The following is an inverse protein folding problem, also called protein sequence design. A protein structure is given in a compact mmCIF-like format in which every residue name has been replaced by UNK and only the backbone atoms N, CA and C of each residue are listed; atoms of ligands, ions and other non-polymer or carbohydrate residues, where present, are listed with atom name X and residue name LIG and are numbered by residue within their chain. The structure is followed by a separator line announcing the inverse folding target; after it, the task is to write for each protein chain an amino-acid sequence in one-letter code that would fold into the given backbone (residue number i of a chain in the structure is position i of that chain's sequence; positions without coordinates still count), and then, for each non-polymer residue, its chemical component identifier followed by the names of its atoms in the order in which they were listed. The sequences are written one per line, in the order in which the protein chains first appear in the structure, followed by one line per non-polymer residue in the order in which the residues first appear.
data_IF_220232636891
#
_entry.id   IF_220232636891
#
_cell.length_a   1.000
_cell.length_b   1.000
_cell.length_c   1.000
_cell.angle_alpha   90.00
_cell.angle_beta   90.00
_cell.angle_gamma   90.00
#
_symmetry.space_group_name_H-M   'P 1'
#
loop_
_entity.id
_entity.type
_entity.pdbx_description
1 polymer ?
#
# COMPACT_ATOMS: atom_id res chain seq x y z
N UNK A 1 22.89 -11.39 -39.79
CA UNK A 1 22.44 -10.21 -39.33
C UNK A 1 20.92 -9.99 -40.54
N UNK A 2 19.39 -9.62 -39.30
CA UNK A 2 18.57 -9.21 -39.71
C UNK A 2 17.31 -9.61 -38.61
N UNK A 3 17.22 -8.52 -37.93
CA UNK A 3 16.61 -8.45 -36.87
C UNK A 3 15.30 -7.87 -37.51
N UNK A 4 13.93 -8.24 -37.65
CA UNK A 4 12.77 -7.22 -37.61
C UNK A 4 11.53 -7.84 -37.52
N UNK A 5 10.53 -8.53 -36.50
CA UNK A 5 9.91 -7.24 -35.98
C UNK A 5 7.93 -7.54 -36.37
N UNK A 6 7.00 -8.30 -35.71
CA UNK A 6 6.04 -8.76 -36.39
C UNK A 6 5.18 -8.33 -34.57
N UNK A 7 5.12 -7.14 -34.07
CA UNK A 7 3.93 -6.74 -32.97
C UNK A 7 2.63 -6.86 -33.74
N UNK A 8 1.65 -7.55 -33.35
CA UNK A 8 0.17 -6.84 -33.66
C UNK A 8 -1.08 -7.32 -32.78
N UNK A 9 -1.41 -6.45 -31.96
CA UNK A 9 -2.41 -6.06 -31.48
C UNK A 9 -3.14 -6.96 -30.59
N UNK A 10 -3.26 -6.88 -29.18
CA UNK A 10 -4.81 -6.77 -28.75
C UNK A 10 -4.89 -8.29 -27.84
N UNK A 11 -5.57 -8.16 -26.28
CA UNK A 11 -6.50 -8.57 -25.71
C UNK A 11 -5.96 -8.56 -24.49
N UNK A 12 -6.56 -8.29 -23.16
CA UNK A 12 -7.52 -8.36 -22.03
C UNK A 12 -6.51 -9.62 -20.87
N UNK A 13 -6.54 -8.97 -19.90
CA UNK A 13 -6.86 -9.48 -18.54
C UNK A 13 -5.74 -10.57 -17.43
N UNK A 14 -5.07 -10.08 -16.45
CA UNK A 14 -4.65 -10.41 -15.48
C UNK A 14 -4.32 -11.73 -15.42
N UNK A 15 -2.83 -11.56 -14.79
CA UNK A 15 -2.15 -12.28 -14.18
C UNK A 15 -1.67 -11.33 -13.00
N UNK A 16 -1.28 -11.33 -11.82
CA UNK A 16 -0.36 -10.74 -10.85
C UNK A 16 0.79 -12.22 -10.59
N UNK A 17 1.90 -11.59 -11.35
CA UNK A 17 3.43 -11.80 -10.62
C UNK A 17 3.74 -11.46 -9.57
N UNK A 18 3.61 -11.85 -8.26
CA UNK A 18 4.35 -12.05 -7.46
C UNK A 18 6.06 -12.50 -7.55
N UNK A 19 6.59 -11.54 -7.13
CA UNK A 19 8.31 -11.91 -6.73
C UNK A 19 8.48 -11.76 -5.49
N UNK A 20 8.15 -13.33 -4.52
CA UNK A 20 8.99 -12.99 -3.78
C UNK A 20 10.69 -13.00 -3.83
N UNK A 21 11.10 -12.29 -3.36
CA UNK A 21 12.74 -12.38 -3.04
C UNK A 21 12.78 -12.10 -1.78
N UNK A 22 13.06 -13.25 -0.89
CA UNK A 22 13.75 -13.53 0.69
C UNK A 22 15.27 -12.91 0.34
N UNK A 23 15.42 -12.37 1.75
CA UNK A 23 16.38 -11.54 1.72
C UNK A 23 16.41 -11.14 3.10
N UNK A 24 16.91 -11.95 4.03
CA UNK A 24 17.40 -12.41 5.41
C UNK A 24 18.29 -11.18 5.72
N UNK A 25 18.19 -10.16 5.53
CA UNK A 25 19.19 -9.02 6.32
C UNK A 25 18.53 -8.37 7.54
N UNK A 26 19.03 -8.30 8.83
CA UNK A 26 19.21 -7.37 9.72
C UNK A 26 19.42 -5.93 8.85
N UNK A 27 18.90 -5.49 9.00
CA UNK A 27 18.73 -4.01 8.17
C UNK A 27 17.86 -2.98 9.28
N UNK A 28 18.33 -1.95 9.60
CA UNK A 28 17.72 -0.91 10.25
C UNK A 28 16.60 -0.61 8.75
N UNK A 29 15.45 -0.94 8.68
CA UNK A 29 14.95 -0.87 7.69
C UNK A 29 14.23 0.18 7.54
N UNK A 30 14.99 1.18 6.87
CA UNK A 30 14.11 2.67 6.16
C UNK A 30 12.79 1.87 5.88
N UNK A 31 11.64 1.50 6.76
CA UNK A 31 10.25 1.39 5.98
C UNK A 31 10.39 2.44 5.02
N UNK A 32 9.14 1.75 3.83
CA UNK A 32 9.12 2.87 2.50
C UNK A 32 8.14 3.59 3.19
N UNK A 33 8.47 4.83 2.83
CA UNK A 33 6.83 5.67 3.17
C UNK A 33 6.08 5.89 1.43
N UNK A 34 5.10 5.77 2.14
CA UNK A 34 4.09 5.70 1.16
C UNK A 34 3.30 7.23 0.81
N UNK A 35 2.48 7.57 0.15
CA UNK A 35 1.19 8.29 0.08
C UNK A 35 0.09 8.16 0.90
N UNK A 36 -0.54 8.50 1.16
CA UNK A 36 -1.34 8.05 2.05
C UNK A 36 -2.71 7.92 1.36
N UNK A 37 -2.76 8.44 0.35
CA UNK A 37 -3.77 7.63 -1.34
C UNK A 37 -3.64 6.08 -1.61
N UNK A 38 -2.09 5.66 -1.19
CA UNK A 38 -2.02 4.43 -1.55
C UNK A 38 -2.80 3.84 -0.55
N UNK A 39 -2.60 3.92 0.68
CA UNK A 39 -3.35 3.34 2.02
C UNK A 39 -4.84 3.71 1.77
N UNK A 40 -5.54 4.38 1.08
CA UNK A 40 -7.03 4.77 0.70
C UNK A 40 -7.29 4.32 -0.16
N UNK A 41 -6.81 3.93 -1.14
CA UNK A 41 -6.78 3.26 -2.36
C UNK A 41 -6.87 1.36 -2.15
N UNK A 42 -5.92 1.02 -1.26
CA UNK A 42 -5.61 -0.32 -1.11
C UNK A 42 -6.67 -0.80 0.12
N UNK A 43 -6.93 0.05 0.72
CA UNK A 43 -8.23 0.37 2.55
C UNK A 43 -8.48 -1.14 2.69
N UNK A 44 -9.50 -1.32 1.20
CA UNK A 44 -10.43 -3.23 1.44
C UNK A 44 -9.36 -3.99 1.22
N UNK A 45 -8.10 -4.40 0.70
CA UNK A 45 -6.99 -4.90 0.72
C UNK A 45 -6.57 -5.21 1.77
N UNK A 46 -6.29 -4.01 2.55
CA UNK A 46 -5.82 -3.95 3.76
C UNK A 46 -6.84 -4.63 4.77
N UNK A 47 -8.00 -4.80 4.90
CA UNK A 47 -9.18 -4.86 5.47
C UNK A 47 -9.88 -4.32 6.44
N UNK A 48 -9.82 -2.34 5.86
CA UNK A 48 -10.14 -1.78 6.20
C UNK A 48 -11.06 -0.94 5.60
N UNK A 49 -12.28 -0.71 5.61
CA UNK A 49 -12.93 0.00 5.00
C UNK A 49 -12.94 1.66 4.98
N UNK A 50 -13.18 2.21 3.80
CA UNK A 50 -12.47 3.70 2.81
C UNK A 50 -12.82 4.60 3.45
N UNK A 51 -13.86 5.16 4.44
CA UNK A 51 -14.11 5.98 5.73
C UNK A 51 -13.42 5.69 6.68
N UNK A 52 -13.18 4.44 6.80
CA UNK A 52 -12.50 4.85 8.64
C UNK A 52 -10.92 4.93 8.35
N UNK A 53 -10.21 4.97 7.09
CA UNK A 53 -9.01 5.42 7.22
C UNK A 53 -8.59 6.74 6.20
N UNK A 54 -10.47 7.15 6.54
CA UNK A 54 -10.19 8.85 5.64
C UNK A 54 -10.67 9.36 7.34
N UNK A 55 -11.14 8.80 8.19
CA UNK A 55 -11.72 9.08 9.53
C UNK A 55 -10.13 9.06 10.24
N UNK A 56 -9.26 7.77 9.80
CA UNK A 56 -7.83 7.89 11.23
C UNK A 56 -7.05 8.65 10.61
N UNK A 57 -6.98 9.27 9.25
CA UNK A 57 -6.03 10.20 8.45
C UNK A 57 -6.64 11.88 9.01
N UNK A 58 -7.81 12.05 9.36
CA UNK A 58 -8.32 13.06 9.47
C UNK A 58 -7.23 14.47 10.82
N UNK A 59 -6.89 13.38 11.39
CA UNK A 59 -5.72 13.95 12.57
C UNK A 59 -4.23 13.65 12.26
N UNK A 60 -4.07 13.65 10.90
CA UNK A 60 -2.66 12.98 10.85
C UNK A 60 -2.28 14.02 9.51
N UNK A 61 -1.19 14.92 9.92
CA UNK A 61 -1.00 15.80 9.21
C UNK A 61 -0.21 15.68 8.07
N UNK A 62 1.05 14.41 8.18
CA UNK A 62 1.82 14.09 7.42
C UNK A 62 1.51 13.25 5.77
N UNK A 63 1.90 13.55 4.20
CA UNK A 63 0.89 13.24 3.45
C UNK A 63 1.66 11.91 3.38
N UNK A 64 2.86 11.22 3.76
CA UNK A 64 3.22 10.50 3.66
C UNK A 64 4.16 9.52 4.93
N UNK A 65 3.41 8.18 4.70
CA UNK A 65 3.76 7.31 6.23
C UNK A 65 4.43 6.10 5.94
N UNK A 66 4.74 5.53 6.81
CA UNK A 66 5.36 3.72 7.07
C UNK A 66 4.16 2.95 6.87
N UNK A 67 4.08 2.06 6.53
CA UNK A 67 3.48 0.83 6.91
C UNK A 67 3.14 0.50 8.15
N UNK A 68 4.05 1.01 9.27
CA UNK A 68 3.95 0.49 10.69
C UNK A 68 3.51 2.11 11.49
N UNK A 69 3.71 3.29 10.67
CA UNK A 69 2.99 4.15 11.14
C UNK A 69 1.36 4.18 10.98
N UNK A 70 1.20 3.45 9.45
CA UNK A 70 -0.11 3.49 9.54
C UNK A 70 -1.32 2.29 9.89
N UNK A 71 -0.46 1.50 10.27
CA UNK A 71 -1.49 0.30 11.18
C UNK A 71 -1.26 1.06 12.53
N UNK A 72 -0.27 1.70 13.14
CA UNK A 72 -0.48 2.26 14.98
C UNK A 72 -1.54 3.46 15.01
N UNK A 73 -1.75 4.31 13.85
CA UNK A 73 -2.56 5.44 13.00
C UNK A 73 -4.04 4.44 13.09
N UNK A 74 -4.17 3.52 12.78
CA UNK A 74 -5.55 2.87 12.54
C UNK A 74 -5.86 1.42 14.13
N UNK A 75 -4.64 1.27 14.46
CA UNK A 75 -5.22 0.58 15.92
C UNK A 75 -5.21 2.16 17.20
N UNK A 76 -4.72 3.42 17.10
CA UNK A 76 -5.46 3.82 18.26
C UNK A 76 -6.73 4.86 17.71
N UNK A 77 -7.10 4.99 16.45
CA UNK A 77 -8.13 5.04 15.63
C UNK A 77 -9.58 4.49 16.61
N UNK A 78 -9.30 2.83 15.92
CA UNK A 78 -9.73 2.02 16.26
C UNK A 78 -10.44 1.97 18.20
N UNK A 79 -8.86 1.60 18.22
CA UNK A 79 -9.36 1.35 20.29
C UNK A 79 -9.70 3.07 20.91
N UNK A 80 -10.09 4.24 20.11
CA UNK A 80 -10.47 5.58 20.71
C UNK A 80 -12.08 5.26 21.31
N UNK A 81 -12.36 4.54 22.13
CA UNK A 81 -13.59 4.39 22.96
C UNK A 81 -14.09 5.65 23.28
N UNK A 82 -14.91 5.95 22.62
CA UNK A 82 -15.88 7.51 23.07
C UNK A 82 -16.54 6.87 24.49
N UNK A 83 -16.12 7.86 25.13
CA UNK A 83 -16.72 8.02 26.80
C UNK A 83 -18.15 8.83 26.90
#
# INVERSE_FOLDING_TARGET
MASDEKVKDTKTTAAETTKTTTSTTQTKTSEAKFKKEIFLNNSKALGYEKYVVVGAFSNVPKDELTKSEFKQIMDDFLRKKVK
#
